data_IF_752373397274
#
_entry.id   IF_752373397274
#
_cell.length_a   1.000
_cell.length_b   1.000
_cell.length_c   1.000
_cell.angle_alpha   90.00
_cell.angle_beta   90.00
_cell.angle_gamma   90.00
#
_symmetry.space_group_name_H-M   'P 1'
#
loop_
_entity.id
_entity.type
_entity.pdbx_description
1 polymer ?
#
# COMPACT_ATOMS: atom_id res chain seq x y z
N UNK A 1 -19.04 -4.65 8.10
CA UNK A 1 -18.03 -3.85 7.78
C UNK A 1 -17.90 -4.36 6.37
N UNK A 2 -17.72 -3.40 5.26
CA UNK A 2 -17.94 -4.15 4.25
C UNK A 2 -16.12 -4.85 3.98
N UNK A 3 -15.90 -5.54 2.91
CA UNK A 3 -14.92 -6.69 2.87
C UNK A 3 -14.01 -6.37 2.53
N UNK A 4 -13.46 -5.52 3.22
CA UNK A 4 -11.81 -4.30 2.40
C UNK A 4 -10.64 -5.24 3.33
N UNK A 5 -9.66 -5.31 2.71
CA UNK A 5 -8.02 -5.71 3.16
C UNK A 5 -7.46 -4.59 2.97
N UNK A 6 -6.54 -4.46 4.00
CA UNK A 6 -4.96 -3.99 3.32
C UNK A 6 -4.37 -5.02 2.99
N UNK A 7 -3.49 -4.47 1.67
CA UNK A 7 -2.48 -5.15 1.67
C UNK A 7 -1.17 -4.83 1.16
N UNK A 8 0.20 -5.58 1.37
CA UNK A 8 1.57 -5.64 1.46
C UNK A 8 2.11 -6.94 0.31
N UNK A 9 3.16 -6.81 0.39
CA UNK A 9 3.83 -7.78 -0.71
C UNK A 9 5.39 -7.83 -0.83
N UNK A 10 5.81 -8.56 -0.47
CA UNK A 10 7.82 -8.89 -0.34
C UNK A 10 8.29 -9.47 -1.19
N UNK A 11 8.87 -9.44 -2.14
CA UNK A 11 9.61 -10.01 -2.92
C UNK A 11 10.75 -11.02 -3.19
N UNK A 12 11.12 -12.19 -3.66
CA UNK A 12 12.12 -13.05 -3.23
C UNK A 12 13.91 -12.22 -3.92
N UNK A 13 13.80 -11.97 -4.81
CA UNK A 13 14.37 -11.26 -5.43
C UNK A 13 14.48 -9.13 -5.85
N UNK A 14 15.55 -8.47 -5.67
CA UNK A 14 15.54 -6.96 -6.02
C UNK A 14 15.43 -6.86 -7.30
N UNK A 15 14.76 -5.50 -7.61
CA UNK A 15 15.10 -4.82 -9.38
C UNK A 15 16.54 -5.13 -9.90
N UNK A 16 17.50 -5.06 -8.90
CA UNK A 16 19.00 -5.25 -9.85
C UNK A 16 19.08 -6.52 -10.13
N UNK A 17 18.09 -7.60 -9.46
CA UNK A 17 18.38 -9.40 -9.82
C UNK A 17 17.43 -9.74 -11.33
N UNK A 18 16.75 -8.35 -11.48
CA UNK A 18 15.56 -9.19 -13.08
C UNK A 18 16.06 -8.10 -14.12
N UNK A 19 16.88 -6.87 -13.28
CA UNK A 19 17.61 -6.29 -14.72
C UNK A 19 16.81 -4.59 -15.00
N UNK A 20 16.18 -4.35 -13.90
CA UNK A 20 15.52 -3.00 -13.44
C UNK A 20 14.15 -3.35 -13.20
N UNK A 21 12.88 -1.99 -13.00
CA UNK A 21 12.14 -1.92 -12.66
C UNK A 21 10.60 -2.26 -14.36
N UNK A 22 11.78 -1.97 -14.82
CA UNK A 22 10.91 -2.44 -16.57
C UNK A 22 10.74 -3.79 -16.47
N UNK A 23 11.61 -4.94 -15.73
CA UNK A 23 11.47 -6.30 -15.61
C UNK A 23 10.18 -6.73 -14.27
N UNK A 24 9.46 -5.71 -13.83
CA UNK A 24 8.57 -5.89 -12.85
C UNK A 24 7.76 -7.19 -13.00
N UNK A 25 7.21 -8.23 -13.86
CA UNK A 25 6.80 -9.01 -14.27
C UNK A 25 8.10 -10.65 -13.86
N UNK A 26 9.07 -10.10 -13.63
CA UNK A 26 10.21 -11.16 -13.18
C UNK A 26 10.13 -11.28 -11.52
N UNK A 27 9.43 -10.52 -10.79
CA UNK A 27 9.80 -10.68 -9.78
C UNK A 27 8.55 -11.51 -8.97
N UNK A 28 9.34 -12.08 -8.13
CA UNK A 28 8.47 -13.44 -7.76
C UNK A 28 8.09 -12.94 -6.04
N UNK A 29 7.10 -13.57 -5.98
CA UNK A 29 6.24 -13.29 -4.34
C UNK A 29 7.15 -14.18 -3.41
N UNK A 30 7.17 -13.36 -2.24
CA UNK A 30 7.81 -14.66 -1.03
C UNK A 30 6.90 -14.29 -0.11
N UNK A 31 6.02 -13.36 0.46
CA UNK A 31 4.75 -13.36 1.11
C UNK A 31 4.32 -11.72 1.07
N UNK A 32 2.69 -11.93 0.72
CA UNK A 32 2.01 -11.48 1.13
C UNK A 32 1.09 -11.35 2.38
N UNK A 33 1.57 -9.85 2.86
CA UNK A 33 1.02 -9.36 4.15
C UNK A 33 -0.90 -8.96 3.62
N UNK A 34 -1.10 -9.36 4.33
CA UNK A 34 -3.08 -8.72 5.09
C UNK A 34 -3.50 -8.41 6.23
N UNK A 35 -4.34 -7.20 6.17
CA UNK A 35 -5.17 -7.31 6.93
C UNK A 35 -6.27 -7.07 7.20
N UNK A 36 -7.43 -7.70 7.55
CA UNK A 36 -8.91 -8.68 6.87
C UNK A 36 -9.81 -7.31 7.80
N UNK A 37 -10.66 -6.47 7.53
CA UNK A 37 -11.70 -6.08 8.17
C UNK A 37 -12.89 -6.79 8.82
N UNK A 38 -13.14 -7.73 7.43
CA UNK A 38 -14.35 -8.56 8.20
C UNK A 38 -13.63 -9.66 9.30
N UNK A 39 -12.71 -10.12 9.38
CA UNK A 39 -11.93 -11.30 10.30
C UNK A 39 -11.20 -10.35 11.15
N UNK A 40 -11.18 -9.04 11.47
CA UNK A 40 -10.12 -8.17 12.39
C UNK A 40 -8.84 -9.15 12.83
N UNK A 41 -8.20 -9.46 11.51
CA UNK A 41 -6.83 -9.85 11.81
C UNK A 41 -6.00 -9.81 10.52
N UNK A 42 -4.49 -9.81 11.09
CA UNK A 42 -3.22 -9.85 10.36
C UNK A 42 -3.08 -11.25 10.03
N UNK A 43 -2.68 -11.50 8.67
CA UNK A 43 -2.88 -12.59 7.86
C UNK A 43 -1.56 -12.78 7.18
N UNK A 44 -0.76 -14.11 7.06
CA UNK A 44 0.31 -13.63 5.62
C UNK A 44 0.22 -14.89 5.08
N UNK A 45 0.30 -14.97 4.13
CA UNK A 45 0.53 -15.51 2.72
C UNK A 45 1.50 -16.10 2.07
N UNK A 46 2.28 -17.54 2.18
CA UNK A 46 3.47 -17.58 0.97
C UNK A 46 3.20 -18.11 -0.13
N UNK A 47 3.85 -18.75 -1.38
CA UNK A 47 3.29 -18.95 -2.15
C UNK A 47 2.50 -19.93 -2.37
N UNK A 48 2.92 -20.76 -1.46
CA UNK A 48 2.27 -22.04 -1.20
C UNK A 48 0.84 -22.11 -0.56
N UNK A 49 0.33 -20.97 0.38
CA UNK A 49 -1.19 -20.39 0.78
C UNK A 49 -1.38 -19.62 -0.17
N UNK A 50 -1.07 -19.31 -1.10
CA UNK A 50 -2.21 -18.86 -2.14
C UNK A 50 -3.15 -19.08 -2.58
N UNK A 51 -3.90 -20.24 -2.05
CA UNK A 51 -5.16 -20.80 -2.84
C UNK A 51 -6.02 -20.45 -1.23
N UNK A 52 -5.29 -20.08 -0.03
CA UNK A 52 -6.01 -19.75 0.90
C UNK A 52 -6.64 -17.65 0.46
N UNK A 53 -5.50 -17.34 0.08
CA UNK A 53 -5.18 -15.70 -0.09
C UNK A 53 -6.23 -15.81 -1.32
N UNK A 54 -6.56 -16.56 -2.51
CA UNK A 54 -7.61 -16.40 -3.46
C UNK A 54 -8.94 -16.30 -2.87
N UNK A 55 -9.34 -17.25 -2.13
CA UNK A 55 -10.52 -17.52 -1.40
C UNK A 55 -10.93 -16.01 -0.70
N UNK A 56 -10.06 -15.45 0.02
CA UNK A 56 -10.06 -14.18 0.68
C UNK A 56 -10.01 -12.99 -0.44
N UNK A 57 -9.51 -13.42 -1.43
CA UNK A 57 -9.76 -12.20 -2.60
C UNK A 57 -10.90 -12.11 -3.42
N UNK A 58 -11.98 -13.40 -3.39
CA UNK A 58 -12.73 -13.71 -4.18
C UNK A 58 -14.33 -12.83 -3.50
N UNK A 59 -13.93 -12.55 -1.95
CA UNK A 59 -15.06 -12.27 -1.16
C UNK A 59 -14.53 -10.85 -0.61
N UNK A 60 -13.65 -9.94 -1.29
CA UNK A 60 -12.55 -9.06 -1.45
C UNK A 60 -13.58 -7.88 -2.48
N UNK A 61 -14.06 -6.78 -1.93
CA UNK A 61 -15.01 -5.56 -2.03
C UNK A 61 -13.32 -4.55 -2.41
N UNK A 62 -12.53 -4.17 -1.68
CA UNK A 62 -11.62 -3.69 -1.72
C UNK A 62 -10.36 -3.85 -1.41
N UNK A 63 -9.43 -3.52 -1.71
CA UNK A 63 -7.96 -3.52 -1.94
C UNK A 63 -7.92 -2.02 -1.81
N UNK A 64 -6.89 -1.77 -0.11
CA UNK A 64 -6.25 -0.68 0.31
C UNK A 64 -4.63 -1.17 0.27
N UNK A 65 -4.13 -0.13 -0.58
CA UNK A 65 -2.39 -0.67 -0.32
C UNK A 65 -1.71 0.81 -0.50
N UNK A 66 -0.35 0.52 -0.65
CA UNK A 66 0.77 1.62 -0.71
C UNK A 66 1.20 1.46 -1.51
N UNK A 67 1.18 2.08 -3.49
CA UNK A 67 1.53 1.98 -4.30
C UNK A 67 1.40 0.31 -4.88
N UNK A 68 0.34 0.18 -4.39
CA UNK A 68 -0.22 -1.72 -4.96
C UNK A 68 -0.47 -1.37 -5.89
N UNK A 69 -1.09 -0.39 -6.56
CA UNK A 69 -1.63 -0.53 -8.04
C UNK A 69 0.03 -0.53 -9.26
N UNK A 70 0.72 0.05 -8.76
CA UNK A 70 2.13 0.16 -9.70
C UNK A 70 3.12 -1.26 -9.41
N UNK A 71 3.11 -2.26 -8.32
CA UNK A 71 4.05 -2.80 -7.52
C UNK A 71 2.96 -4.22 -7.57
N UNK A 72 2.39 -4.12 -6.30
CA UNK A 72 2.45 -5.72 -6.01
C UNK A 72 0.85 -6.47 -6.44
N UNK A 73 -0.46 -5.52 -6.81
CA UNK A 73 -1.14 -6.47 -7.76
C UNK A 73 -0.80 -6.81 -9.29
N UNK A 74 0.48 -6.15 -10.12
CA UNK A 74 1.17 -6.95 -11.22
C UNK A 74 2.06 -8.06 -10.67
N UNK A 75 2.26 -7.87 -9.79
CA UNK A 75 3.21 -8.79 -9.17
C UNK A 75 2.78 -10.32 -8.99
N UNK A 76 1.37 -10.25 -8.04
CA UNK A 76 0.60 -10.84 -7.71
C UNK A 76 -0.50 -11.62 -9.21
N UNK A 77 -0.91 -10.46 -10.07
CA UNK A 77 -1.93 -11.42 -10.91
C UNK A 77 -1.03 -12.82 -11.77
N UNK A 78 0.33 -12.58 -11.98
CA UNK A 78 1.07 -14.45 -12.73
C UNK A 78 0.43 -15.13 -11.75
N UNK A 79 0.41 -15.35 -10.30
CA UNK A 79 -0.18 -16.03 -9.18
C UNK A 79 -1.56 -16.55 -9.16
N UNK A 80 -2.28 -15.83 -9.30
CA UNK A 80 -3.47 -16.09 -8.86
C UNK A 80 -4.55 -16.15 -10.29
N UNK A 81 -5.33 -17.31 -10.12
CA UNK A 81 -6.92 -17.33 -10.79
C UNK A 81 -7.70 -16.29 -10.84
N UNK A 82 -7.73 -16.12 -9.87
CA UNK A 82 -8.82 -14.59 -9.05
C UNK A 82 -7.81 -13.32 -10.19
N UNK A 83 -8.44 -12.68 -11.01
CA UNK A 83 -8.11 -11.47 -11.67
C UNK A 83 -8.43 -10.19 -10.71
N UNK A 84 -6.96 -10.44 -9.92
CA UNK A 84 -6.95 -9.49 -9.05
C UNK A 84 -7.02 -7.63 -9.39
N UNK A 85 -7.13 -7.87 -10.76
CA UNK A 85 -6.89 -6.06 -11.40
C UNK A 85 -8.47 -5.91 -11.66
N UNK A 86 -9.18 -6.21 -11.57
CA UNK A 86 -10.49 -6.40 -11.29
C UNK A 86 -11.16 -5.97 -9.83
N UNK A 87 -10.45 -6.07 -8.68
CA UNK A 87 -10.95 -5.96 -7.57
C UNK A 87 -10.98 -4.29 -7.24
N UNK A 88 -11.54 -3.54 -6.75
CA UNK A 88 -11.52 -2.51 -6.82
C UNK A 88 -10.42 -1.89 -5.56
N UNK A 89 -9.28 -1.06 -5.97
CA UNK A 89 -8.28 -0.27 -5.58
C UNK A 89 -8.31 0.87 -4.56
N UNK A 90 -7.58 1.53 -3.83
CA UNK A 90 -6.99 2.32 -2.89
C UNK A 90 -6.05 2.69 -2.88
N UNK A 91 -5.21 2.98 -3.75
CA UNK A 91 -3.57 2.94 -3.48
C UNK A 91 -3.42 4.73 -3.07
N UNK A 92 -2.91 4.49 -1.60
CA UNK A 92 -2.87 5.66 -1.01
C UNK A 92 -1.51 6.30 -2.16
N UNK A 93 -0.57 5.96 -2.47
CA UNK A 93 0.64 6.85 -3.04
C UNK A 93 -0.14 7.40 -4.32
N UNK A 94 -1.00 6.67 -5.10
CA UNK A 94 -1.77 7.17 -6.19
C UNK A 94 -2.47 8.65 -6.26
N UNK A 95 -3.07 8.19 -4.99
CA UNK A 95 -3.90 9.19 -4.42
C UNK A 95 -2.72 10.92 -4.18
N UNK A 96 -1.77 10.61 -3.89
CA UNK A 96 -0.71 11.61 -3.37
C UNK A 96 -0.26 12.38 -4.69
N UNK A 97 0.06 11.14 -5.52
CA UNK A 97 0.95 11.49 -6.66
C UNK A 97 -0.23 12.33 -7.96
N UNK A 98 -1.49 11.73 -7.81
CA UNK A 98 -2.92 12.47 -8.21
C UNK A 98 -3.00 14.09 -7.68
N UNK A 99 -2.50 14.31 -6.76
CA UNK A 99 -2.59 15.73 -6.37
C UNK A 99 -1.83 16.53 -6.37
N UNK A 100 -0.32 15.90 -6.33
CA UNK A 100 0.75 16.27 -5.93
C UNK A 100 2.07 16.54 -7.03
N UNK A 101 1.60 15.97 -8.03
CA UNK A 101 2.56 15.15 -9.30
C UNK A 101 4.18 14.23 -8.78
N UNK A 102 4.13 14.32 -7.87
CA UNK A 102 5.44 13.41 -7.52
C UNK A 102 5.01 12.62 -5.59
N UNK A 103 5.95 11.38 -5.97
CA UNK A 103 5.74 10.45 -4.82
C UNK A 103 6.43 10.74 -3.50
N UNK A 104 5.27 10.17 -2.67
CA UNK A 104 6.25 10.56 -1.17
C UNK A 104 6.64 8.77 -0.40
N UNK A 105 7.84 8.60 0.48
CA UNK A 105 7.22 7.19 0.94
C UNK A 105 6.03 7.16 1.80
N UNK A 106 6.35 5.91 2.09
CA UNK A 106 4.96 5.41 3.43
C UNK A 106 5.75 6.01 4.62
N UNK A 107 7.09 5.38 4.85
CA UNK A 107 7.63 6.39 6.29
C UNK A 107 7.45 8.03 6.40
N UNK A 108 7.24 8.65 5.59
CA UNK A 108 7.62 10.27 5.60
C UNK A 108 5.55 10.27 6.38
N UNK A 109 5.23 10.06 5.27
CA UNK A 109 3.47 9.76 5.43
C UNK A 109 3.20 9.14 7.30
N UNK A 110 3.50 8.27 7.53
CA UNK A 110 3.85 7.48 8.73
C UNK A 110 4.51 8.55 10.11
N UNK A 111 5.23 9.05 9.86
CA UNK A 111 5.76 10.22 10.65
C UNK A 111 4.93 11.32 10.51
N UNK A 112 4.66 11.93 9.90
CA UNK A 112 4.06 13.30 9.37
C UNK A 112 2.58 12.71 9.98
N UNK A 113 1.97 11.86 9.61
CA UNK A 113 0.29 11.78 9.87
C UNK A 113 -0.07 10.91 11.33
N UNK A 114 0.72 10.25 11.60
CA UNK A 114 0.59 9.15 12.59
C UNK A 114 2.07 9.32 14.18
N UNK A 115 2.37 10.36 13.47
CA UNK A 115 3.78 9.91 14.52
C UNK A 115 4.49 9.24 14.29
N UNK A 116 4.68 8.20 14.19
CA UNK A 116 4.72 6.89 14.34
C UNK A 116 6.63 6.60 12.75
N UNK A 117 7.14 5.84 13.33
CA UNK A 117 8.76 5.74 12.11
C UNK A 117 8.44 4.03 11.63
N UNK A 118 8.80 3.97 10.79
CA UNK A 118 9.24 2.72 10.09
C UNK A 118 10.28 1.84 10.88
N UNK A 119 10.15 0.48 11.01
CA UNK A 119 11.19 -0.32 12.09
C UNK A 119 12.30 -0.50 11.14
N UNK A 120 12.40 -0.37 9.82
CA UNK A 120 13.29 -1.01 8.95
C UNK A 120 12.98 -0.47 7.42
N UNK A 121 14.22 -0.69 6.33
CA UNK A 121 13.80 -0.36 4.92
C UNK A 121 13.77 -1.40 3.71
N UNK A 122 13.10 -1.52 3.28
CA UNK A 122 12.87 -2.39 2.03
C UNK A 122 13.79 -3.83 1.77
N UNK A 123 15.29 -2.99 1.48
CA UNK A 123 16.11 -4.05 1.34
C UNK A 123 16.63 -5.40 2.18
N UNK A 124 15.48 -4.92 3.65
CA UNK A 124 15.84 -6.37 4.28
C UNK A 124 15.35 -7.68 4.38
N UNK A 125 13.96 -7.50 3.77
CA UNK A 125 13.29 -8.18 3.19
C UNK A 125 13.41 -9.56 2.67
N UNK A 126 14.09 -8.88 1.25
CA UNK A 126 15.02 -9.70 0.42
C UNK A 126 15.84 -10.54 0.95
N UNK A 127 16.76 -10.05 1.97
CA UNK A 127 17.70 -10.21 2.84
C UNK A 127 17.21 -11.76 4.07
N UNK A 128 16.03 -10.82 4.75
CA UNK A 128 15.53 -12.26 5.46
C UNK A 128 15.41 -13.51 4.25
N UNK A 129 14.09 -13.50 3.21
CA UNK A 129 14.25 -14.25 2.40
C UNK A 129 15.27 -15.51 2.33
N UNK A 130 16.23 -14.49 1.55
CA UNK A 130 17.73 -15.16 0.97
C UNK A 130 18.15 -16.04 2.38
N UNK A 131 18.15 -15.61 3.56
CA UNK A 131 18.41 -16.85 5.22
C UNK A 131 17.66 -17.10 5.21
N UNK A 132 16.39 -17.44 4.74
CA UNK A 132 15.21 -18.20 5.21
C UNK A 132 14.66 -18.06 6.54
N UNK A 133 14.89 -16.79 6.89
CA UNK A 133 13.98 -15.83 7.90
C UNK A 133 12.97 -15.19 8.26
N UNK A 134 12.08 -16.60 7.66
CA UNK A 134 10.45 -16.48 7.28
C UNK A 134 10.11 -15.58 8.70
N UNK A 135 9.95 -15.77 9.94
CA UNK A 135 9.28 -14.84 11.01
C UNK A 135 9.41 -13.03 10.55
N UNK A 136 10.45 -13.06 10.58
CA UNK A 136 11.17 -11.85 10.47
C UNK A 136 10.28 -11.30 9.36
N UNK A 137 10.25 -12.29 8.23
CA UNK A 137 9.77 -11.53 6.96
C UNK A 137 8.63 -11.54 6.80
N UNK A 138 7.67 -12.14 7.44
CA UNK A 138 6.34 -11.63 8.01
C UNK A 138 6.18 -10.89 8.62
N UNK A 139 7.17 -11.04 9.55
CA UNK A 139 6.65 -9.70 10.71
C UNK A 139 6.47 -8.40 9.87
N UNK A 140 8.00 -8.00 9.14
CA UNK A 140 8.29 -6.92 8.31
C UNK A 140 6.95 -6.42 7.55
N UNK A 141 6.73 -7.40 6.62
CA UNK A 141 5.99 -7.58 5.80
C UNK A 141 4.27 -6.63 6.54
N UNK A 142 3.79 -7.28 7.51
CA UNK A 142 2.85 -6.99 8.41
C UNK A 142 3.03 -5.86 9.23
N UNK A 143 4.02 -5.13 9.44
CA UNK A 143 4.41 -3.90 9.93
C UNK A 143 3.69 -2.50 8.82
N UNK A 144 4.10 -3.15 7.67
CA UNK A 144 3.76 -2.22 6.31
C UNK A 144 2.08 -2.20 6.03
N UNK A 145 2.14 -3.35 6.48
CA UNK A 145 0.31 -3.09 6.79
C UNK A 145 -0.77 -2.85 7.34
N UNK A 146 -0.01 -2.87 8.68
CA UNK A 146 -0.74 -1.87 9.83
C UNK A 146 -0.35 -0.73 9.50
N UNK A 147 0.77 -0.16 9.69
CA UNK A 147 1.11 1.38 8.88
C UNK A 147 0.33 1.51 8.01
N UNK A 148 0.16 1.36 6.90
CA UNK A 148 -1.02 1.71 6.19
C UNK A 148 -2.67 1.27 6.47
N UNK A 149 -2.84 0.45 6.96
CA UNK A 149 -4.59 0.42 7.79
C UNK A 149 -4.54 1.78 8.48
N UNK A 150 -3.14 1.63 9.55
CA UNK A 150 -3.38 2.87 10.27
C UNK A 150 -3.31 4.15 9.32
N UNK A 151 -2.93 4.55 8.30
CA UNK A 151 -2.78 5.93 7.37
C UNK A 151 -4.01 5.94 7.35
N UNK A 152 -5.02 4.85 6.29
CA UNK A 152 -6.23 4.38 6.14
C UNK A 152 -7.45 5.31 6.62
N UNK A 153 -7.60 4.18 8.27
CA UNK A 153 -8.31 5.08 9.52
C UNK A 153 -8.25 6.15 9.67
N UNK A 154 -7.04 6.65 10.02
CA UNK A 154 -6.66 8.58 9.97
C UNK A 154 -7.26 9.54 9.02
N UNK A 155 -7.31 8.48 7.98
CA UNK A 155 -7.89 9.52 6.71
C UNK A 155 -9.09 9.54 6.62
N UNK A 156 -10.02 8.50 6.71
CA UNK A 156 -11.37 7.99 7.18
C UNK A 156 -11.74 8.68 8.21
N UNK A 157 -11.29 8.67 9.37
CA UNK A 157 -11.38 9.87 10.78
C UNK A 157 -11.35 10.80 10.85
N UNK A 158 -9.97 11.62 10.18
CA UNK A 158 -9.64 13.17 10.08
C UNK A 158 -9.92 13.50 8.90
N UNK A 159 -10.09 12.96 7.59
CA UNK A 159 -9.98 13.53 6.13
C UNK A 159 -8.98 14.36 5.85
N UNK A 160 -7.48 13.40 6.42
CA UNK A 160 -6.51 14.46 5.88
C UNK A 160 -5.19 13.31 6.23
N UNK A 161 -4.38 13.74 5.35
CA UNK A 161 -3.29 12.76 5.84
C UNK A 161 -2.10 14.02 5.37
N UNK A 162 -1.02 13.99 6.24
CA UNK A 162 0.33 14.79 5.96
C UNK A 162 1.57 14.56 5.69
N UNK A 163 2.08 14.53 4.67
CA UNK A 163 3.46 14.42 3.81
C UNK A 163 4.52 15.76 4.42
N UNK A 164 5.93 15.59 4.01
CA UNK A 164 7.27 16.65 3.57
C UNK A 164 6.98 17.02 2.15
N UNK A 165 6.49 18.31 1.94
CA UNK A 165 7.08 18.74 0.69
C UNK A 165 8.12 19.19 0.82
N UNK A 166 8.40 18.93 -0.69
CA UNK A 166 10.26 19.69 -0.77
C UNK A 166 9.95 20.47 -2.26
N UNK A 167 9.21 20.95 -2.42
CA UNK A 167 8.80 22.12 -3.44
C UNK A 167 9.35 23.43 -3.27
N UNK A 168 9.81 23.76 -2.09
CA UNK A 168 10.47 24.95 -1.82
C UNK A 168 12.04 24.96 -1.34
N UNK A 169 12.50 25.74 -0.79
CA UNK A 169 14.07 25.82 -0.65
C UNK A 169 14.26 24.90 0.89
N UNK A 170 13.05 24.81 1.58
CA UNK A 170 13.20 24.44 3.33
C UNK A 170 12.21 23.06 3.05
N UNK A 171 12.02 22.05 3.54
CA UNK A 171 11.44 20.93 4.10
C UNK A 171 9.96 21.94 4.84
N UNK A 172 8.58 21.08 4.17
CA UNK A 172 7.87 21.47 5.05
C UNK A 172 6.28 20.75 5.34
N UNK A 173 5.57 20.85 5.53
CA UNK A 173 4.47 19.67 5.93
C UNK A 173 3.53 20.33 5.28
N UNK A 174 3.04 19.49 4.04
CA UNK A 174 1.79 19.48 4.00
C UNK A 174 0.78 18.82 3.97
N UNK A 175 -0.61 19.21 3.98
CA UNK A 175 -1.98 18.56 4.05
C UNK A 175 -2.38 18.33 2.84
N UNK A 176 -2.95 16.95 2.46
CA UNK A 176 -3.81 16.53 1.65
C UNK A 176 -4.93 16.28 2.32
N UNK A 177 -6.02 17.03 2.22
CA UNK A 177 -7.37 16.47 2.44
C UNK A 177 -7.89 15.28 1.54
N UNK A 178 -8.35 14.09 1.81
CA UNK A 178 -8.29 12.99 1.47
C UNK A 178 -10.41 12.61 2.05
N UNK A 179 -11.03 11.94 0.83
CA UNK A 179 -12.28 11.33 1.43
C UNK A 179 -12.25 9.71 0.78
N UNK A 180 -11.80 9.40 2.24
CA UNK A 180 -11.97 7.87 1.92
C UNK A 180 -12.87 6.84 2.10
N UNK A 181 -14.25 7.85 2.71
CA UNK A 181 -15.01 7.30 3.13
C UNK A 181 -16.99 7.40 1.76
N UNK A 182 -16.62 8.35 0.94
CA UNK A 182 -17.78 8.86 -0.02
C UNK A 182 -17.43 8.21 -1.18
N UNK A 183 -16.20 7.84 -1.82
CA UNK A 183 -15.68 7.15 -2.32
C UNK A 183 -15.43 6.02 -3.38
N UNK A 184 -16.55 6.08 -4.45
CA UNK A 184 -16.58 4.81 -5.59
C UNK A 184 -15.36 4.19 -5.70
N UNK A 185 -14.92 3.48 -5.57
CA UNK A 185 -13.55 2.57 -6.03
C UNK A 185 -14.58 2.12 -7.39
N UNK A 186 -14.16 2.87 -8.93
CA UNK A 186 -14.36 1.59 -9.50
C UNK A 186 -13.41 0.48 -9.87
N UNK A 187 -13.89 -0.57 -10.74
CA UNK A 187 -12.32 -1.20 -11.44
C UNK A 187 -11.76 -0.47 -12.43
N UNK A 188 -10.10 -0.76 -12.05
CA UNK A 188 -9.16 -0.08 -12.82
C UNK A 188 -9.91 0.58 -13.82
N UNK A 189 -9.58 1.50 -14.69
CA UNK A 189 -9.88 2.21 -16.40
C UNK A 189 -11.61 2.71 -16.38
N UNK A 190 -12.36 2.90 -14.87
CA UNK A 190 -13.67 3.93 -15.23
C UNK A 190 -12.74 5.20 -14.78
N UNK A 191 -13.71 5.94 -15.47
CA UNK A 191 -13.85 7.60 -14.44
C UNK A 191 -13.73 7.29 -13.39
N UNK A 192 -13.01 7.78 -12.43
CA UNK A 192 -13.19 7.93 -10.85
C UNK A 192 -14.59 8.71 -10.62
N UNK A 193 -15.49 8.48 -9.86
CA UNK A 193 -17.06 8.61 -9.57
C UNK A 193 -17.14 9.23 -8.26
N UNK A 194 -16.77 10.40 -8.01
CA UNK A 194 -16.16 10.37 -6.38
C UNK A 194 -15.91 11.62 -6.24
N UNK A 195 -15.91 12.42 -5.19
CA UNK A 195 -15.33 13.93 -4.64
C UNK A 195 -13.76 14.28 -5.68
N UNK A 196 -13.83 14.96 -5.92
CA UNK A 196 -12.33 15.98 -6.51
C UNK A 196 -11.27 15.92 -4.93
N UNK A 197 -10.22 15.13 -4.69
CA UNK A 197 -9.24 15.11 -3.81
C UNK A 197 -9.09 16.65 -3.53
N UNK A 198 -9.20 17.94 -2.71
CA UNK A 198 -8.91 19.23 -2.77
C UNK A 198 -7.54 19.29 -2.03
N UNK A 199 -6.70 19.53 -2.26
CA UNK A 199 -5.02 20.26 -1.89
C UNK A 199 -5.87 21.33 -1.03
N UNK A 200 -5.41 21.56 0.93
CA UNK A 200 -5.45 22.41 1.74
C UNK A 200 -3.67 23.10 1.53
N UNK A 201 -3.52 23.85 1.12
CA UNK A 201 -1.98 24.22 1.61
C UNK A 201 -2.59 25.02 3.12
N UNK A 202 -1.76 24.17 4.09
CA UNK A 202 -1.48 25.32 5.48
C UNK A 202 0.12 25.53 5.41
N UNK A 203 0.62 26.28 5.97
CA UNK A 203 1.92 26.62 5.86
C UNK A 203 1.98 26.11 7.30
N UNK A 204 2.94 25.15 7.80
CA UNK A 204 2.97 24.61 9.21
C UNK A 204 4.52 25.09 9.34
N UNK A 205 4.70 26.82 9.47
CA UNK A 205 5.85 27.16 9.81
C UNK A 205 6.36 26.26 11.40
N UNK A 206 7.98 25.18 11.10
CA UNK A 206 8.62 25.26 12.67
C UNK A 206 9.14 26.15 12.80
#
# INVERSE_FOLDING_TARGET
>A
MANHIVLDIETQNLFSDVGGKENLHKLLLSVAGVYSYADKKFLTFTEKELPAFEDLLRKTELIIGFNTDGFDLPVLKKYLSVDIMKIPSLDIMTEIVNAMGHRVSLDDLCVNTLGKKKSANGLIAVDYWRQGRMDELKKYCLDDVRLTRDLYEYGLKNGEIKFTARDANLPYIKILKVDFASRRFSARGGPASGGKTKILWTPSLF
#
